data_IF_778693926061
#
_entry.id   IF_778693926061
#
_cell.length_a   1.000
_cell.length_b   1.000
_cell.length_c   1.000
_cell.angle_alpha   90.00
_cell.angle_beta   90.00
_cell.angle_gamma   90.00
#
_symmetry.space_group_name_H-M   'P 1'
#
loop_
_entity.id
_entity.type
_entity.pdbx_description
1 polymer ?
#
# COMPACT_ATOMS: atom_id res chain seq x y z
N UNK A 1 -10.14 5.74 -26.72
CA UNK A 1 -10.37 4.42 -26.00
C UNK A 1 -11.02 4.44 -24.64
N UNK A 2 -11.86 3.82 -23.82
CA UNK A 2 -12.37 4.39 -23.15
C UNK A 2 -12.10 3.18 -21.94
N UNK A 3 -11.12 3.75 -20.50
CA UNK A 3 -10.40 3.17 -19.62
C UNK A 3 -11.28 4.30 -18.45
N UNK A 4 -12.29 3.90 -18.36
CA UNK A 4 -13.28 4.78 -17.12
C UNK A 4 -13.92 3.73 -15.76
N UNK A 5 -13.43 2.07 -16.15
CA UNK A 5 -13.77 1.21 -15.18
C UNK A 5 -12.96 1.50 -14.14
N UNK A 6 -13.09 1.94 -12.77
CA UNK A 6 -12.65 1.61 -11.67
C UNK A 6 -12.34 0.50 -11.82
N UNK A 7 -11.34 -0.06 -11.23
CA UNK A 7 -10.79 -1.32 -10.91
C UNK A 7 -11.50 -1.60 -9.62
N UNK A 8 -12.31 -2.36 -9.54
CA UNK A 8 -13.26 -3.01 -8.58
C UNK A 8 -11.99 -4.03 -7.70
N UNK A 9 -11.63 -4.04 -6.50
CA UNK A 9 -10.22 -4.60 -5.98
C UNK A 9 -11.36 -5.64 -5.16
N UNK A 10 -11.05 -6.31 -4.78
CA UNK A 10 -11.29 -7.41 -3.71
C UNK A 10 -10.06 -8.17 -2.98
N UNK A 11 -10.68 -8.28 -1.91
CA UNK A 11 -9.55 -8.85 -0.64
C UNK A 11 -8.72 -10.52 -1.12
N UNK A 12 -9.14 -11.00 -1.81
CA UNK A 12 -9.05 -12.15 -2.57
C UNK A 12 -7.84 -12.17 -3.54
N UNK A 13 -7.37 -11.52 -4.13
CA UNK A 13 -6.47 -10.58 -4.85
C UNK A 13 -4.97 -10.32 -3.75
N UNK A 14 -5.20 -10.45 -2.56
CA UNK A 14 -4.11 -10.68 -1.72
C UNK A 14 -3.84 -11.33 -0.89
N UNK A 15 -4.46 -12.74 -1.34
CA UNK A 15 -4.01 -14.08 -0.74
C UNK A 15 -3.07 -14.42 -1.43
N UNK A 16 -1.93 -15.32 -0.53
CA UNK A 16 -0.96 -15.91 -0.77
C UNK A 16 0.53 -14.96 -1.88
N UNK A 17 -0.02 -13.53 -1.08
CA UNK A 17 0.71 -12.46 -1.91
C UNK A 17 2.15 -13.07 -1.12
N UNK A 18 3.45 -12.66 -2.22
CA UNK A 18 5.18 -12.96 -1.67
C UNK A 18 5.12 -10.96 -2.00
N UNK A 19 5.35 -10.89 -0.82
CA UNK A 19 5.97 -9.43 -0.50
C UNK A 19 6.82 -9.06 -0.31
N UNK A 20 8.12 -9.98 0.03
CA UNK A 20 9.86 -10.10 -0.05
C UNK A 20 10.48 -9.92 -1.51
N UNK A 21 11.20 -8.41 -0.96
CA UNK A 21 11.51 -8.24 -2.55
C UNK A 21 12.89 -7.68 -1.76
N UNK A 22 14.06 -7.33 -2.35
CA UNK A 22 15.31 -7.32 -2.47
C UNK A 22 15.58 -5.74 -1.94
N UNK A 23 14.52 -5.04 -2.91
CA UNK A 23 14.46 -3.44 -3.02
C UNK A 23 13.17 -3.15 -3.27
N UNK A 24 13.26 -1.49 -2.53
CA UNK A 24 11.55 -1.15 -2.74
C UNK A 24 10.67 -0.80 -4.03
N UNK A 25 10.71 -0.97 -5.07
CA UNK A 25 9.97 -0.57 -6.27
C UNK A 25 8.59 -0.82 -6.29
N UNK A 26 7.99 0.46 -6.37
CA UNK A 26 6.56 0.32 -6.50
C UNK A 26 5.83 -0.18 -7.47
N UNK A 27 6.32 -0.09 -8.33
CA UNK A 27 5.83 -0.15 -9.76
C UNK A 27 5.46 -2.01 -10.01
N UNK A 28 6.66 -2.71 -8.85
CA UNK A 28 6.81 -4.04 -9.03
C UNK A 28 5.63 -4.91 -7.91
N UNK A 29 5.68 -3.60 -6.89
CA UNK A 29 4.26 -4.03 -5.54
C UNK A 29 3.25 -3.73 -6.64
N UNK A 30 2.91 -3.01 -7.38
CA UNK A 30 1.74 -2.79 -7.82
C UNK A 30 1.63 -3.58 -9.19
N UNK A 31 2.31 -4.52 -9.87
CA UNK A 31 2.18 -5.34 -10.31
C UNK A 31 1.31 -6.69 -9.63
N UNK A 32 1.69 -7.39 -8.45
CA UNK A 32 1.36 -8.04 -7.41
C UNK A 32 -0.04 -8.14 -7.88
N UNK A 33 -0.62 -7.23 -7.98
CA UNK A 33 -2.90 -7.13 -7.77
C UNK A 33 -3.04 -6.38 -8.82
N UNK A 34 -2.33 -6.35 -9.79
CA UNK A 34 -2.71 -5.21 -11.57
C UNK A 34 -3.30 -4.46 -11.24
N UNK A 35 -2.32 -3.38 -10.75
CA UNK A 35 -2.55 -1.95 -9.79
C UNK A 35 -2.22 -0.70 -10.94
N UNK A 36 -0.52 -1.26 -11.86
CA UNK A 36 0.23 -0.68 -12.56
C UNK A 36 -0.45 0.19 -13.73
N UNK A 37 -1.64 0.20 -14.20
CA UNK A 37 -1.54 0.88 -14.92
C UNK A 37 -2.75 1.94 -14.71
N UNK A 38 -3.58 1.69 -13.36
CA UNK A 38 -4.77 2.41 -12.56
C UNK A 38 -3.94 3.62 -12.02
N UNK A 39 -2.74 3.44 -11.57
CA UNK A 39 -1.98 3.99 -11.02
C UNK A 39 -0.98 5.08 -12.21
N UNK A 40 -0.69 4.46 -13.03
CA UNK A 40 0.07 5.60 -14.24
C UNK A 40 -0.96 5.60 -15.27
N UNK A 41 -1.80 5.80 -14.91
CA UNK A 41 -2.97 6.77 -16.07
C UNK A 41 -3.36 7.40 -15.21
N UNK A 42 -3.60 8.03 -13.65
CA UNK A 42 -3.77 8.72 -12.75
C UNK A 42 -3.10 9.92 -13.00
N UNK A 43 -4.38 11.29 -13.45
CA UNK A 43 -3.76 12.72 -13.84
C UNK A 43 -2.65 13.24 -12.78
N UNK A 44 -2.71 13.13 -11.51
CA UNK A 44 -1.56 13.38 -10.60
C UNK A 44 0.29 12.38 -10.90
N UNK A 45 0.13 11.50 -11.46
CA UNK A 45 1.44 11.09 -11.87
C UNK A 45 1.85 10.84 -12.85
N UNK A 46 0.70 11.47 -13.87
CA UNK A 46 0.91 11.51 -15.57
C UNK A 46 1.85 12.78 -15.35
N UNK A 47 0.89 14.00 -14.78
CA UNK A 47 1.51 15.34 -14.45
C UNK A 47 3.26 15.22 -14.31
N UNK A 48 3.28 14.70 -12.87
CA UNK A 48 4.18 14.49 -12.22
C UNK A 48 5.64 14.15 -13.16
N UNK A 49 5.34 12.93 -13.45
CA UNK A 49 6.34 12.43 -15.05
C UNK A 49 6.53 12.82 -16.00
N UNK A 50 5.43 13.87 -15.98
CA UNK A 50 6.15 15.08 -17.92
C UNK A 50 6.94 16.09 -17.47
N UNK A 51 7.23 16.28 -15.42
CA UNK A 51 7.99 17.65 -15.41
C UNK A 51 8.83 16.80 -14.61
N UNK A 52 9.21 15.66 -14.04
CA UNK A 52 10.28 14.84 -13.95
C UNK A 52 10.91 13.27 -14.53
N UNK A 53 11.97 13.05 -14.06
CA UNK A 53 12.27 11.63 -14.76
C UNK A 53 10.78 10.87 -13.99
N UNK A 54 10.82 9.67 -14.66
CA UNK A 54 9.57 8.40 -14.20
C UNK A 54 10.61 7.82 -12.63
N UNK A 55 11.37 7.47 -12.62
CA UNK A 55 11.92 7.74 -11.15
C UNK A 55 12.43 8.39 -10.27
N UNK A 56 12.23 9.45 -10.48
CA UNK A 56 12.13 10.74 -9.59
C UNK A 56 11.48 10.61 -8.11
N UNK A 57 11.40 10.70 -7.20
CA UNK A 57 11.04 10.31 -5.80
C UNK A 57 9.53 10.98 -5.40
N UNK A 58 9.49 12.70 -6.35
CA UNK A 58 8.38 12.76 -6.33
C UNK A 58 7.26 11.85 -6.97
N UNK A 59 7.83 11.16 -8.05
CA UNK A 59 6.93 10.39 -9.01
C UNK A 59 6.50 9.29 -7.83
N UNK A 60 7.58 8.51 -7.76
CA UNK A 60 7.30 7.07 -6.74
C UNK A 60 6.27 7.34 -5.28
N UNK A 61 6.16 8.71 -4.61
CA UNK A 61 5.23 9.38 -4.21
C UNK A 61 4.23 9.69 -4.57
N UNK A 62 3.61 10.00 -5.54
CA UNK A 62 2.18 10.27 -6.32
C UNK A 62 1.76 9.01 -6.59
N UNK A 63 2.58 7.61 -7.41
CA UNK A 63 2.33 6.50 -7.43
C UNK A 63 1.56 5.80 -6.26
N UNK A 64 2.47 5.59 -4.90
CA UNK A 64 1.90 5.20 -3.22
C UNK A 64 0.87 5.68 -2.63
N UNK A 65 0.57 7.81 -3.28
CA UNK A 65 -0.64 8.00 -2.87
C UNK A 65 -1.52 7.78 -3.70
N UNK A 66 -1.75 7.43 -5.07
CA UNK A 66 -2.76 7.04 -5.30
C UNK A 66 -3.22 5.12 -5.42
N UNK A 67 -1.70 4.61 -5.01
CA UNK A 67 -2.39 3.34 -4.73
C UNK A 67 -2.85 2.96 -3.50
N UNK A 68 -2.72 4.12 -2.17
CA UNK A 68 -3.37 4.22 -0.90
C UNK A 68 -4.94 4.58 -1.15
N UNK A 69 -5.54 5.24 -2.08
CA UNK A 69 -6.61 5.43 -2.79
C UNK A 69 -7.40 4.91 -3.29
N UNK A 70 -7.04 3.65 -3.97
CA UNK A 70 -7.52 2.77 -4.88
C UNK A 70 -7.35 1.80 -3.85
N UNK A 71 -7.19 1.43 -2.67
CA UNK A 71 -7.27 0.39 -1.97
C UNK A 71 -8.16 1.04 -0.68
N UNK A 72 -8.75 2.14 -0.65
CA UNK A 72 -9.56 2.82 0.42
C UNK A 72 -10.79 1.93 0.91
N UNK A 73 -11.76 1.52 -0.09
CA UNK A 73 -12.89 0.81 -0.13
C UNK A 73 -12.31 -0.33 0.86
N UNK A 74 -11.42 -1.30 0.33
CA UNK A 74 -11.17 -2.51 1.23
C UNK A 74 -10.05 -2.18 2.53
N UNK A 75 -9.41 -1.08 2.52
CA UNK A 75 -9.07 -1.06 4.09
C UNK A 75 -10.05 -0.34 5.02
N UNK A 76 -11.37 -0.02 5.09
CA UNK A 76 -12.39 0.16 5.21
C UNK A 76 -13.91 -0.34 5.63
N UNK A 77 -13.60 -1.79 4.68
CA UNK A 77 -14.67 -2.45 4.61
C UNK A 77 -14.32 -3.01 6.47
N UNK A 78 -15.37 -4.29 6.54
CA UNK A 78 -14.77 -5.09 8.18
C UNK A 78 -13.72 -5.90 7.61
N UNK A 79 -13.36 -6.31 8.49
CA UNK A 79 -12.36 -7.32 8.28
C UNK A 79 -12.46 -8.13 9.79
N UNK A 80 -12.08 -9.65 10.23
CA UNK A 80 -11.79 -10.40 10.98
C UNK A 80 -10.82 -9.69 11.80
N UNK A 81 -11.41 -9.77 13.51
CA UNK A 81 -10.81 -9.33 14.21
C UNK A 81 -9.47 -10.52 14.36
N UNK A 82 -8.68 -9.75 15.48
CA UNK A 82 -7.34 -10.31 15.19
C UNK A 82 -7.50 -11.81 15.50
N UNK A 83 -6.80 -12.92 15.19
CA UNK A 83 -6.46 -14.10 15.67
C UNK A 83 -5.34 -14.27 15.77
N UNK A 84 -5.04 -14.36 17.45
CA UNK A 84 -4.07 -14.80 17.79
C UNK A 84 -2.86 -16.17 17.46
N UNK A 85 -4.15 -17.11 16.78
CA UNK A 85 -3.94 -18.59 17.03
C UNK A 85 -3.69 -18.69 15.34
N UNK A 86 -3.93 -17.86 14.74
CA UNK A 86 -3.92 -18.07 13.36
C UNK A 86 -2.23 -18.48 12.65
N UNK A 87 -1.58 -17.56 13.94
CA UNK A 87 0.08 -17.78 13.45
C UNK A 87 1.07 -18.94 13.98
N UNK A 88 -0.06 -19.64 14.93
CA UNK A 88 0.29 -20.99 15.05
C UNK A 88 0.03 -22.03 14.80
N UNK A 89 -0.83 -22.08 13.79
CA UNK A 89 -1.86 -23.12 13.66
C UNK A 89 -0.55 -23.54 12.50
N UNK A 90 -0.42 -24.83 12.36
CA UNK A 90 0.01 -26.12 11.54
C UNK A 90 -0.28 -25.72 10.18
N UNK A 91 -1.68 -25.56 9.99
CA UNK A 91 -2.00 -24.90 7.86
C UNK A 91 -3.06 -23.85 8.90
N UNK A 92 -3.23 -22.82 7.72
CA UNK A 92 -3.55 -21.65 7.77
C UNK A 92 -3.95 -21.08 6.35
N UNK A 93 -4.73 -22.24 5.81
CA UNK A 93 -4.87 -22.23 4.51
C UNK A 93 -6.34 -23.66 4.21
N UNK A 94 -6.92 -24.09 4.93
CA UNK A 94 -7.40 -25.25 5.14
C UNK A 94 -9.06 -24.96 4.96
N UNK A 95 -9.01 -23.64 5.82
CA UNK A 95 -10.82 -23.09 5.50
C UNK A 95 -10.88 -22.05 4.93
N UNK A 96 -12.14 -22.25 4.27
CA UNK A 96 -12.27 -20.31 3.35
C UNK A 96 -11.91 -19.11 4.70
N UNK A 97 -12.06 -19.19 5.90
CA UNK A 97 -12.36 -18.13 7.31
C UNK A 97 -10.54 -18.12 7.23
N UNK A 98 -9.79 -18.74 7.25
CA UNK A 98 -8.24 -19.42 7.57
C UNK A 98 -7.61 -17.98 5.60
N UNK A 99 -8.15 -18.58 4.80
CA UNK A 99 -7.72 -18.36 3.50
C UNK A 99 -8.06 -16.37 3.44
N UNK A 100 -9.51 -16.06 3.87
CA UNK A 100 -9.68 -14.95 4.19
C UNK A 100 -8.82 -14.16 5.15
N UNK A 101 -9.11 -14.69 6.35
CA UNK A 101 -8.09 -14.20 7.24
C UNK A 101 -6.58 -13.52 6.85
N UNK A 102 -6.14 -14.43 5.75
CA UNK A 102 -4.77 -14.58 5.13
C UNK A 102 -4.61 -13.52 4.25
N UNK A 103 -5.65 -13.47 3.41
CA UNK A 103 -5.89 -12.04 2.56
C UNK A 103 -5.93 -10.90 3.13
N UNK A 104 -7.01 -10.68 4.01
CA UNK A 104 -6.72 -9.47 4.63
C UNK A 104 -5.59 -9.32 5.41
N UNK A 105 -5.04 -10.55 5.97
CA UNK A 105 -3.48 -10.00 6.62
C UNK A 105 -3.07 -9.20 5.25
N UNK A 106 -2.78 -10.06 4.23
CA UNK A 106 -1.99 -9.64 3.15
C UNK A 106 -2.10 -8.17 2.69
N UNK A 107 -3.53 -8.01 2.81
CA UNK A 107 -3.84 -6.68 2.18
C UNK A 107 -3.43 -5.53 3.06
N UNK A 108 -3.64 -5.87 4.62
CA UNK A 108 -3.07 -5.32 5.47
C UNK A 108 -1.21 -4.67 5.33
N UNK A 109 -0.36 -6.08 5.13
CA UNK A 109 0.65 -5.89 4.93
C UNK A 109 1.39 -5.13 3.88
N UNK A 110 0.62 -4.99 2.47
CA UNK A 110 0.30 -4.31 1.48
C UNK A 110 0.58 -2.77 1.62
N UNK A 111 -0.77 -2.74 2.12
CA UNK A 111 -0.69 -1.16 2.49
C UNK A 111 0.06 -0.73 3.03
N UNK A 112 0.63 -1.49 4.04
CA UNK A 112 1.50 -1.01 4.88
C UNK A 112 3.06 -1.12 4.32
N UNK A 113 3.08 -1.59 3.45
CA UNK A 113 4.57 -1.65 2.93
C UNK A 113 4.77 -0.45 1.80
N UNK A 114 3.10 -0.44 1.04
CA UNK A 114 2.75 1.24 -0.02
C UNK A 114 3.44 2.36 1.06
N UNK A 115 2.66 2.76 2.48
CA UNK A 115 3.08 3.49 3.10
C UNK A 115 3.86 3.85 3.49
N UNK A 116 5.01 2.86 4.06
CA UNK A 116 6.29 3.05 4.37
C UNK A 116 7.17 3.46 3.17
N UNK A 117 7.11 2.93 2.28
CA UNK A 117 8.20 3.24 1.14
C UNK A 117 9.20 2.16 1.49
N UNK A 118 9.45 1.09 2.02
CA UNK A 118 10.35 0.05 2.54
C UNK A 118 9.96 -1.22 2.05
N UNK A 119 10.96 -2.17 1.99
CA UNK A 119 10.63 -3.94 1.49
C UNK A 119 10.18 -4.43 2.86
N UNK A 120 9.29 -5.24 2.76
CA UNK A 120 9.07 -5.94 3.94
C UNK A 120 10.19 -6.58 5.11
N UNK A 121 10.95 -7.55 3.74
CA UNK A 121 12.26 -7.94 4.50
C UNK A 121 12.99 -6.74 5.65
N UNK A 122 12.71 -5.50 5.34
CA UNK A 122 13.15 -4.35 6.56
C UNK A 122 12.21 -4.40 7.32
N UNK A 123 10.56 -3.95 7.09
CA UNK A 123 9.74 -4.02 7.99
C UNK A 123 9.45 -5.21 9.51
N UNK A 124 9.67 -6.28 8.76
CA UNK A 124 9.58 -7.34 9.54
C UNK A 124 10.48 -7.27 11.11
N UNK A 125 11.40 -7.15 10.62
CA UNK A 125 12.64 -6.33 11.70
C UNK A 125 12.08 -5.92 12.55
N UNK A 126 11.14 -4.51 12.36
CA UNK A 126 10.50 -3.53 13.14
C UNK A 126 9.40 -3.88 14.05
N UNK A 127 9.15 -5.26 14.03
CA UNK A 127 7.74 -5.75 15.05
C UNK A 127 6.20 -4.80 14.30
N UNK A 128 6.25 -5.55 12.56
CA UNK A 128 4.92 -4.53 12.17
C UNK A 128 4.14 -5.80 13.27
N UNK A 129 4.02 -6.64 13.76
CA UNK A 129 2.72 -7.68 14.12
C UNK A 129 2.04 -6.82 15.04
N UNK A 130 2.75 -5.88 15.97
CA UNK A 130 2.08 -4.72 17.29
C UNK A 130 1.33 -3.98 16.15
N UNK A 131 2.20 -3.17 15.36
CA UNK A 131 1.34 -2.24 13.81
C UNK A 131 -0.16 -2.57 13.73
N UNK A 132 0.72 -3.71 12.95
CA UNK A 132 -0.44 -4.67 12.32
C UNK A 132 -1.45 -4.66 12.68
N UNK A 133 -1.50 -5.28 14.07
CA UNK A 133 -2.58 -5.79 14.65
C UNK A 133 -3.35 -4.19 15.45
N UNK A 134 -2.76 -3.06 15.91
CA UNK A 134 -3.00 -2.24 15.64
C UNK A 134 -3.68 -1.08 14.89
N UNK A 135 -3.85 -1.78 13.51
CA UNK A 135 -4.68 -1.16 12.71
C UNK A 135 -5.55 -2.03 12.60
N UNK A 136 -5.59 -3.34 12.20
CA UNK A 136 -6.79 -3.87 11.92
C UNK A 136 -7.63 -4.09 13.36
N UNK A 137 -7.34 -3.56 14.36
CA UNK A 137 -8.58 -3.78 15.49
C UNK A 137 -9.04 -2.36 15.78
N UNK A 138 -8.64 -1.03 15.22
CA UNK A 138 -8.64 0.15 15.49
C UNK A 138 -9.79 0.88 14.84
N UNK A 139 -10.30 0.16 14.01
CA UNK A 139 -11.40 0.76 12.89
C UNK A 139 -12.24 1.69 13.32
N UNK A 140 -12.51 2.91 13.40
CA UNK A 140 -13.31 3.92 13.91
C UNK A 140 -13.84 4.72 13.17
N UNK A 141 -15.32 5.13 13.48
CA UNK A 141 -15.95 6.49 12.33
C UNK A 141 -15.03 7.43 12.37
N UNK A 142 -14.20 7.61 13.09
CA UNK A 142 -13.26 9.13 13.41
C UNK A 142 -11.99 9.01 12.23
N UNK A 143 -11.55 7.28 12.88
CA UNK A 143 -9.95 7.21 12.38
C UNK A 143 -10.29 5.95 11.28
N UNK A 144 -10.26 5.52 10.32
CA UNK A 144 -10.17 4.57 9.32
C UNK A 144 -9.17 4.01 9.19
N UNK A 145 -9.11 2.71 9.47
CA UNK A 145 -7.65 2.32 8.31
C UNK A 145 -6.94 2.70 7.57
N UNK A 146 -7.78 3.31 6.53
CA UNK A 146 -6.96 4.13 5.61
C UNK A 146 -6.33 5.38 6.21
N UNK A 147 -6.91 5.82 6.87
CA UNK A 147 -6.67 7.35 7.45
C UNK A 147 -5.21 7.22 8.11
N UNK A 148 -5.14 5.73 9.06
CA UNK A 148 -3.58 5.56 9.31
C UNK A 148 -2.42 5.36 8.41
N UNK A 149 -2.93 4.61 7.61
CA UNK A 149 -2.13 4.11 6.26
C UNK A 149 -1.71 5.87 5.36
N UNK A 150 -2.72 6.32 5.43
CA UNK A 150 -2.36 7.94 4.91
C UNK A 150 -1.44 8.71 6.00
N UNK A 151 -1.69 8.86 7.14
CA UNK A 151 -1.13 9.49 7.90
C UNK A 151 0.83 8.85 8.10
N UNK A 152 1.10 7.88 8.21
CA UNK A 152 1.95 7.19 7.95
C UNK A 152 2.87 7.49 6.37
N UNK A 153 1.75 7.31 5.25
CA UNK A 153 2.70 8.02 4.20
C UNK A 153 3.13 9.25 4.29
N UNK A 154 2.17 10.18 4.72
CA UNK A 154 2.80 11.61 5.30
C UNK A 154 3.84 11.81 5.59
N UNK A 155 3.95 11.08 7.02
CA UNK A 155 5.06 11.40 7.79
C UNK A 155 6.12 10.93 6.81
N UNK A 156 6.00 9.83 6.57
CA UNK A 156 7.61 9.17 5.33
C UNK A 156 8.15 10.15 4.16
N UNK A 157 6.61 11.19 3.90
CA UNK A 157 6.92 11.70 2.64
C UNK A 157 7.00 13.56 2.88
N UNK A 158 6.60 13.65 3.96
CA UNK A 158 6.35 15.30 4.08
C UNK A 158 7.27 15.41 3.90
N UNK A 159 8.53 15.80 4.27
CA UNK A 159 9.57 16.73 4.54
C UNK A 159 10.50 16.61 2.83
N UNK A 160 10.18 15.63 2.18
CA UNK A 160 10.13 15.37 0.49
C UNK A 160 9.38 16.62 0.04
N UNK A 161 8.34 16.32 0.10
CA UNK A 161 7.57 17.29 -0.58
C UNK A 161 7.43 18.38 -0.32
N UNK A 162 7.74 18.79 0.83
CA UNK A 162 8.23 20.34 1.27
C UNK A 162 9.62 20.99 0.52
N UNK A 163 10.52 20.30 0.53
CA UNK A 163 11.72 20.51 -0.14
C UNK A 163 11.37 20.71 -1.57
N UNK A 164 10.77 19.56 -2.69
CA UNK A 164 9.88 19.77 -3.86
C UNK A 164 9.57 20.78 -3.77
N UNK A 165 8.88 21.24 -3.47
CA UNK A 165 7.69 22.60 -3.80
C UNK A 165 8.23 23.83 -3.73
N UNK A 166 9.97 23.72 -2.77
CA UNK A 166 10.37 25.24 -2.96
C UNK A 166 11.48 24.75 -3.93
N UNK A 167 11.12 23.64 -4.47
CA UNK A 167 12.43 23.42 -5.88
C UNK A 167 13.73 23.33 -4.96
N UNK A 168 14.07 22.62 -3.47
CA UNK A 168 15.32 22.25 -3.50
C UNK A 168 15.60 21.06 -3.89
N UNK A 169 14.71 20.10 -4.00
CA UNK A 169 14.68 18.52 -4.68
C UNK A 169 13.88 18.55 -5.89
N UNK A 170 14.42 17.60 -6.84
CA UNK A 170 13.63 17.28 -8.02
C UNK A 170 15.03 16.57 -9.20
N UNK A 171 14.30 16.23 -10.29
CA UNK A 171 14.75 15.58 -11.26
C UNK A 171 14.60 15.78 -12.10
N UNK A 172 14.99 16.78 -13.36
CA UNK A 172 14.57 17.34 -14.75
C UNK A 172 14.17 16.30 -15.33
N UNK A 173 13.50 15.67 -16.10
CA UNK A 173 13.37 14.82 -17.81
C UNK A 173 14.60 15.17 -18.44
N UNK A 174 14.79 13.50 -18.47
CA UNK A 174 15.99 13.69 -19.35
C UNK A 174 15.95 13.48 -20.79
#
# INVERSE_FOLDING_TARGET
MLFNRKKQLTVEQFFGLNLKQEHFDIDELLALVDLQQYVASSKAVIKLKQANSNKAMIVTIAKRQQALKLLRNLLNSELLPYDEYFYIKKVNTGSEHDRLYSAEDKLLQYAYVIAMGKTWNWLENENPAAILKGIRERNTSQHSRFDRYWEILGDQTGEYIRKFKKGEVGTKPD
#
